data_IF_728228180695
#
_entry.id   IF_728228180695
#
_cell.length_a   1.000
_cell.length_b   1.000
_cell.length_c   1.000
_cell.angle_alpha   90.00
_cell.angle_beta   90.00
_cell.angle_gamma   90.00
#
_symmetry.space_group_name_H-M   'P 1'
#
loop_
_entity.id
_entity.type
_entity.pdbx_description
1 polymer ?
#
# COMPACT_ATOMS: atom_id res chain seq x y z
N UNK A 1 18.30 -25.72 -10.99
CA UNK A 1 18.44 -25.40 -10.00
C UNK A 1 16.52 -25.39 -9.05
N UNK A 2 16.25 -26.80 -8.33
CA UNK A 2 14.83 -26.67 -7.59
C UNK A 2 15.21 -25.09 -6.76
N UNK A 3 14.29 -24.23 -7.14
CA UNK A 3 14.25 -22.80 -6.60
C UNK A 3 13.66 -23.28 -5.47
N UNK A 4 14.45 -23.23 -4.06
CA UNK A 4 13.75 -23.23 -2.43
C UNK A 4 12.97 -22.07 -2.29
N UNK A 5 11.23 -22.37 -2.59
CA UNK A 5 10.45 -21.31 -2.59
C UNK A 5 9.93 -20.86 -1.00
N UNK A 6 10.86 -21.40 0.06
CA UNK A 6 10.11 -21.67 1.87
C UNK A 6 11.16 -20.59 2.44
N UNK A 7 12.73 -20.72 2.36
CA UNK A 7 13.38 -19.80 3.02
C UNK A 7 13.29 -18.12 3.02
N UNK A 8 12.59 -18.22 4.20
CA UNK A 8 12.28 -16.35 4.75
C UNK A 8 13.84 -15.86 4.49
N UNK A 9 13.99 -14.87 3.81
CA UNK A 9 15.05 -14.02 3.20
C UNK A 9 15.03 -12.85 3.79
N UNK A 10 16.03 -12.94 5.16
CA UNK A 10 16.42 -11.35 6.13
C UNK A 10 16.57 -9.94 5.12
N UNK A 11 17.62 -10.90 4.05
CA UNK A 11 18.39 -9.70 2.86
C UNK A 11 17.39 -9.12 1.85
N UNK A 12 15.89 -9.66 1.62
CA UNK A 12 15.50 -9.33 0.96
C UNK A 12 14.44 -8.12 1.29
N UNK A 13 13.92 -8.70 3.00
CA UNK A 13 13.18 -7.78 3.18
C UNK A 13 14.10 -6.70 4.04
N UNK A 14 15.45 -6.66 4.40
CA UNK A 14 16.31 -5.36 4.48
C UNK A 14 16.13 -4.70 3.09
N UNK A 15 16.93 -5.18 1.99
CA UNK A 15 16.45 -4.73 0.55
C UNK A 15 15.47 -4.08 0.51
N UNK A 16 14.50 -4.21 0.66
CA UNK A 16 12.73 -3.68 0.42
C UNK A 16 12.93 -2.49 1.35
N UNK A 17 13.41 -2.68 3.02
CA UNK A 17 12.86 -1.48 3.37
C UNK A 17 13.86 -0.67 2.99
N UNK A 18 15.27 -0.68 2.92
CA UNK A 18 16.36 0.33 2.49
C UNK A 18 15.98 0.95 1.46
N UNK A 19 15.30 0.27 0.15
CA UNK A 19 14.77 1.34 -1.00
C UNK A 19 13.70 2.56 0.00
N UNK A 20 12.94 2.06 0.33
CA UNK A 20 11.53 2.61 1.25
C UNK A 20 11.87 3.75 1.64
N UNK A 21 13.23 3.54 2.63
CA UNK A 21 13.61 4.51 3.56
C UNK A 21 14.66 5.71 2.86
N UNK A 22 15.01 5.00 1.83
CA UNK A 22 15.83 5.97 0.73
C UNK A 22 15.01 7.02 0.00
N UNK A 23 13.42 6.60 -0.40
CA UNK A 23 12.92 7.53 -0.93
C UNK A 23 12.18 8.12 -0.21
N UNK A 24 11.87 7.61 1.30
CA UNK A 24 11.08 8.59 1.89
C UNK A 24 12.33 9.89 2.38
N UNK A 25 13.44 9.66 2.45
CA UNK A 25 14.84 10.63 3.11
C UNK A 25 14.61 11.64 1.77
N UNK A 26 14.53 11.23 0.61
CA UNK A 26 14.45 12.34 -0.75
C UNK A 26 13.22 12.74 -1.22
N UNK A 27 11.93 12.45 -0.09
CA UNK A 27 10.78 13.18 -0.09
C UNK A 27 10.38 13.45 1.42
N UNK A 28 11.63 14.45 2.07
CA UNK A 28 11.41 15.20 2.98
C UNK A 28 10.33 16.15 2.93
N UNK A 29 9.99 16.81 2.12
CA UNK A 29 8.93 17.64 2.05
C UNK A 29 7.61 17.53 2.60
N UNK A 30 7.60 15.71 2.08
CA UNK A 30 6.10 15.15 2.12
C UNK A 30 5.78 14.77 3.56
N UNK A 31 6.80 14.70 4.10
CA UNK A 31 6.75 14.53 5.73
C UNK A 31 6.40 16.12 6.28
N UNK A 32 7.21 17.04 5.94
CA UNK A 32 6.92 18.09 6.75
C UNK A 32 5.13 18.53 6.27
N UNK A 33 4.86 18.30 5.17
CA UNK A 33 3.74 18.53 4.41
C UNK A 33 2.72 17.44 5.32
N UNK A 34 3.05 16.16 5.52
CA UNK A 34 1.96 15.28 6.56
C UNK A 34 2.12 15.47 8.00
N UNK A 35 2.95 16.52 8.55
CA UNK A 35 2.55 16.60 10.00
C UNK A 35 2.40 18.24 10.10
N UNK A 36 1.89 18.83 9.08
CA UNK A 36 1.64 19.94 9.58
C UNK A 36 0.20 20.22 9.96
N UNK A 37 -1.02 18.75 9.76
CA UNK A 37 -2.27 18.59 10.50
C UNK A 37 -1.93 18.50 11.81
N UNK A 38 -1.31 17.66 12.24
CA UNK A 38 -0.80 17.27 13.77
C UNK A 38 -0.31 18.44 14.40
N UNK A 39 0.50 19.49 13.68
CA UNK A 39 1.37 20.38 13.96
C UNK A 39 0.15 21.80 14.19
N UNK A 40 -0.49 22.00 13.53
CA UNK A 40 -1.29 22.99 13.76
C UNK A 40 -2.35 22.54 14.62
N UNK A 41 -2.79 21.70 14.79
CA UNK A 41 -3.53 20.79 16.03
C UNK A 41 -3.08 21.47 17.62
N UNK A 42 -1.61 20.72 17.67
CA UNK A 42 -0.87 21.21 18.64
C UNK A 42 -0.47 22.91 18.68
N UNK A 43 -0.59 23.23 17.69
CA UNK A 43 -0.16 25.17 18.04
C UNK A 43 -1.90 25.53 18.11
N UNK A 44 -2.92 25.02 17.78
CA UNK A 44 -4.08 25.85 17.98
C UNK A 44 -4.70 25.93 19.19
N UNK A 45 -4.52 24.22 19.93
CA UNK A 45 -5.09 23.82 21.10
C UNK A 45 -4.44 23.71 22.08
N UNK A 46 -3.10 23.73 21.92
CA UNK A 46 -2.08 23.84 23.34
C UNK A 46 -2.36 24.70 24.00
N UNK A 47 -2.14 25.94 23.90
CA UNK A 47 -1.94 27.45 24.15
C UNK A 47 -3.76 27.41 24.51
N UNK A 48 -4.65 27.38 23.72
CA UNK A 48 -6.18 27.52 23.73
C UNK A 48 -6.47 26.73 25.71
N UNK A 49 -6.34 25.32 25.38
CA UNK A 49 -6.25 24.73 26.65
C UNK A 49 -5.71 24.96 28.34
N UNK A 50 -4.44 25.32 28.07
CA UNK A 50 -3.50 25.76 28.96
C UNK A 50 -4.70 27.08 29.70
N UNK A 51 -4.89 27.78 28.95
CA UNK A 51 -5.37 28.93 29.82
C UNK A 51 -6.73 28.34 30.17
N UNK A 52 -7.50 27.74 29.82
CA UNK A 52 -8.78 26.88 29.91
C UNK A 52 -8.78 26.40 31.39
N UNK A 53 -7.27 25.83 31.85
CA UNK A 53 -7.13 24.92 33.08
C UNK A 53 -6.68 25.96 34.16
N UNK A 54 -6.42 26.93 34.15
CA UNK A 54 -5.88 27.72 35.11
C UNK A 54 -6.82 28.39 35.72
N UNK A 55 -8.52 28.14 35.21
CA UNK A 55 -9.43 28.74 35.90
C UNK A 55 -10.11 27.54 36.39
N UNK A 56 -9.96 26.53 36.63
CA UNK A 56 -10.98 25.78 37.50
C UNK A 56 -10.12 24.49 38.20
N UNK A 57 -9.94 24.18 39.20
CA UNK A 57 -9.30 23.16 40.55
C UNK A 57 -9.83 22.06 40.06
N UNK A 58 -10.69 21.71 38.90
CA UNK A 58 -11.15 20.10 39.13
C UNK A 58 -10.90 19.46 37.63
N UNK A 59 -10.24 21.28 36.39
CA UNK A 59 -9.39 20.24 35.39
C UNK A 59 -8.62 19.89 35.37
N UNK A 60 -8.31 18.30 36.18
CA UNK A 60 -7.18 17.85 35.30
C UNK A 60 -6.61 17.97 34.42
N UNK A 61 -5.65 18.06 33.74
CA UNK A 61 -4.50 18.74 33.00
C UNK A 61 -4.66 17.73 31.46
N UNK A 62 -5.94 18.77 30.73
CA UNK A 62 -6.61 18.64 29.81
C UNK A 62 -5.37 18.39 28.93
N UNK A 63 -4.36 19.24 28.68
CA UNK A 63 -3.46 19.03 28.14
C UNK A 63 -2.45 17.54 28.10
N UNK A 64 -2.57 16.68 29.42
CA UNK A 64 -2.68 15.49 29.25
C UNK A 64 -3.25 14.51 28.95
N UNK A 65 -4.53 14.88 28.13
CA UNK A 65 -5.58 13.68 27.94
C UNK A 65 -5.61 14.20 26.19
N UNK A 66 -5.00 15.33 25.78
CA UNK A 66 -5.55 15.74 24.57
C UNK A 66 -3.77 15.41 23.55
N UNK A 67 -2.58 15.26 24.51
CA UNK A 67 -1.43 15.25 23.61
C UNK A 67 -1.13 13.84 23.13
N UNK A 68 -0.85 13.04 24.26
CA UNK A 68 -1.51 11.13 23.77
C UNK A 68 -2.32 11.26 22.68
N UNK A 69 -3.78 11.44 22.69
CA UNK A 69 -4.92 11.86 21.49
C UNK A 69 -3.56 11.88 20.31
N UNK A 70 -3.20 13.42 20.17
CA UNK A 70 -2.95 13.96 18.74
C UNK A 70 -1.37 12.43 18.76
N UNK A 71 -0.33 11.95 19.65
CA UNK A 71 0.50 11.19 19.12
C UNK A 71 -0.27 10.06 18.33
N UNK A 72 -1.37 9.30 19.34
CA UNK A 72 -1.99 8.29 18.72
C UNK A 72 -2.91 9.04 17.19
N UNK A 73 -3.19 9.68 17.57
CA UNK A 73 -3.77 9.99 15.48
C UNK A 73 -2.87 10.15 14.73
N UNK A 74 -1.25 10.76 15.09
CA UNK A 74 -0.58 10.86 14.30
C UNK A 74 0.07 9.42 13.88
N UNK A 75 0.54 8.36 14.78
CA UNK A 75 0.97 6.95 14.42
C UNK A 75 -0.36 6.63 13.78
N UNK A 76 -1.38 6.41 13.62
CA UNK A 76 -2.69 5.87 13.13
C UNK A 76 -2.17 6.55 11.62
N UNK A 77 -2.58 7.87 11.22
CA UNK A 77 -2.26 8.35 9.89
C UNK A 77 -0.98 7.97 9.04
N UNK A 78 -0.02 7.97 9.89
CA UNK A 78 1.45 7.89 9.57
C UNK A 78 1.62 6.59 9.15
N UNK A 79 1.12 5.32 10.25
CA UNK A 79 1.11 4.18 9.67
C UNK A 79 0.49 3.62 8.93
N UNK A 80 -1.37 4.00 8.94
CA UNK A 80 -2.10 3.50 7.41
C UNK A 80 -1.71 3.99 6.45
N UNK A 81 -0.89 5.12 6.15
CA UNK A 81 -0.37 5.62 4.42
C UNK A 81 0.53 5.15 4.35
N UNK A 82 1.77 5.05 4.95
CA UNK A 82 3.04 4.98 4.96
C UNK A 82 3.09 3.91 3.73
N UNK A 83 3.59 2.48 4.59
CA UNK A 83 3.44 1.44 3.77
C UNK A 83 2.76 1.03 2.34
N UNK A 84 1.37 1.15 2.62
CA UNK A 84 0.46 1.32 1.71
C UNK A 84 0.29 2.04 0.71
N UNK A 85 0.83 3.48 0.58
CA UNK A 85 1.44 4.01 -0.53
C UNK A 85 2.20 3.82 -1.38
N UNK A 86 3.24 3.43 -0.78
CA UNK A 86 4.69 2.36 -1.27
C UNK A 86 4.41 1.05 -2.74
N UNK A 87 2.94 0.25 -1.48
CA UNK A 87 2.50 -0.53 -2.44
C UNK A 87 1.55 -0.70 -3.46
N UNK A 88 0.76 0.76 -3.46
CA UNK A 88 0.35 1.62 -4.54
C UNK A 88 1.11 1.83 -5.75
N UNK A 89 2.05 2.56 -5.36
CA UNK A 89 3.05 3.07 -6.46
C UNK A 89 3.68 1.66 -7.10
N UNK A 90 4.21 0.77 -6.32
CA UNK A 90 4.85 -0.07 -6.98
C UNK A 90 3.97 -1.62 -7.87
N UNK A 91 2.63 -1.27 -7.50
CA UNK A 91 1.29 -1.36 -8.64
C UNK A 91 1.79 -0.80 -9.52
N UNK A 92 1.75 0.83 -9.62
CA UNK A 92 1.10 1.36 -10.80
C UNK A 92 2.68 1.21 -11.58
N UNK A 93 3.76 1.02 -11.38
CA UNK A 93 4.90 1.24 -11.88
C UNK A 93 4.92 -0.33 -12.38
N UNK A 94 4.14 -1.41 -11.82
CA UNK A 94 4.33 -2.45 -12.34
C UNK A 94 5.66 -3.69 -11.72
N UNK A 95 6.04 -2.76 -10.41
CA UNK A 95 7.39 -3.60 -9.63
C UNK A 95 6.81 -4.92 -9.38
N UNK A 96 5.27 -5.12 -8.69
CA UNK A 96 4.94 -5.93 -8.28
C UNK A 96 5.53 -7.14 -9.49
N UNK A 97 5.09 -7.05 -10.72
CA UNK A 97 5.62 -8.45 -10.84
C UNK A 97 7.02 -9.01 -11.15
N UNK A 98 7.74 -7.74 -10.74
CA UNK A 98 9.31 -7.81 -11.03
C UNK A 98 9.77 -8.58 -9.24
N UNK A 99 9.31 -8.21 -8.28
CA UNK A 99 9.01 -9.07 -7.10
C UNK A 99 8.61 -10.19 -6.91
N UNK A 100 7.78 -10.57 -7.86
CA UNK A 100 6.94 -11.67 -8.19
C UNK A 100 7.91 -13.00 -8.09
N UNK A 101 8.68 -12.69 -9.64
CA UNK A 101 9.14 -13.20 -10.11
C UNK A 101 10.80 -13.46 -9.42
N UNK A 102 11.01 -12.82 -8.14
CA UNK A 102 12.16 -13.07 -7.23
C UNK A 102 11.81 -14.23 -6.27
N UNK A 103 12.42 -15.17 -5.83
CA UNK A 103 12.29 -16.55 -4.93
C UNK A 103 11.86 -15.93 -3.55
N UNK A 104 10.89 -14.97 -3.14
CA UNK A 104 10.61 -14.72 -2.43
C UNK A 104 9.40 -15.14 -1.57
N UNK A 105 9.16 -15.29 -0.21
CA UNK A 105 7.77 -15.88 -0.03
C UNK A 105 7.22 -14.41 0.27
N UNK A 106 5.48 -14.56 0.09
CA UNK A 106 5.03 -13.21 0.42
C UNK A 106 5.24 -12.25 1.82
N UNK A 107 5.33 -13.31 2.89
CA UNK A 107 5.69 -12.69 3.78
C UNK A 107 7.16 -11.97 4.16
N UNK A 108 7.99 -12.23 3.28
CA UNK A 108 9.15 -11.39 3.39
C UNK A 108 9.10 -10.23 2.44
N UNK A 109 7.92 -10.63 1.96
CA UNK A 109 7.63 -8.99 0.77
C UNK A 109 6.92 -7.89 2.00
N UNK A 110 6.16 -8.50 2.39
CA UNK A 110 5.17 -7.79 3.92
C UNK A 110 5.67 -7.26 4.77
N UNK A 111 6.44 -8.51 5.38
CA UNK A 111 7.94 -7.38 6.23
C UNK A 111 8.67 -6.75 6.34
N UNK A 112 8.57 -6.46 4.63
CA UNK A 112 9.92 -5.47 4.03
C UNK A 112 9.44 -4.30 4.00
N UNK A 113 7.73 -4.12 3.39
CA UNK A 113 7.34 -3.02 3.57
C UNK A 113 6.26 -2.06 4.70
N UNK A 114 6.31 -3.34 5.21
CA UNK A 114 5.94 -2.79 7.18
C UNK A 114 7.23 -2.69 8.04
N UNK A 115 8.06 -2.85 7.92
CA UNK A 115 9.39 -2.28 8.27
C UNK A 115 9.70 -1.11 8.00
N UNK A 116 9.76 -0.84 6.32
CA UNK A 116 10.00 0.93 6.22
C UNK A 116 8.60 1.73 6.19
N UNK A 117 7.58 1.01 6.22
CA UNK A 117 6.63 2.05 6.85
C UNK A 117 6.65 2.65 8.63
N UNK A 118 6.95 1.50 9.16
CA UNK A 118 7.62 1.52 10.27
C UNK A 118 8.49 2.48 10.58
N UNK A 119 9.50 2.28 10.28
CA UNK A 119 10.51 3.76 10.42
C UNK A 119 9.88 5.17 10.24
N UNK A 120 9.55 5.10 9.02
CA UNK A 120 8.82 6.38 8.37
C UNK A 120 7.92 6.91 9.38
N UNK A 121 6.88 5.95 9.86
CA UNK A 121 6.03 6.25 11.19
C UNK A 121 6.14 6.44 12.48
N UNK A 122 7.26 6.38 12.82
CA UNK A 122 8.15 6.41 14.16
C UNK A 122 8.93 7.51 13.88
N UNK A 123 9.46 8.07 12.87
CA UNK A 123 10.20 9.55 12.78
C UNK A 123 8.66 10.61 12.39
N UNK A 124 7.66 10.39 12.48
CA UNK A 124 6.85 11.43 12.39
C UNK A 124 6.24 11.71 13.73
N UNK A 125 6.28 10.84 14.04
CA UNK A 125 5.65 10.33 15.73
C UNK A 125 6.44 10.73 16.61
N UNK A 126 8.25 10.70 16.23
CA UNK A 126 9.47 11.36 17.35
C UNK A 126 9.31 13.14 17.06
N UNK A 127 8.87 13.46 16.01
CA UNK A 127 8.76 14.72 15.63
C UNK A 127 7.38 15.44 16.45
N UNK A 128 6.28 15.09 16.20
CA UNK A 128 5.36 15.21 17.12
C UNK A 128 5.54 14.97 18.79
N UNK A 129 6.39 13.98 18.99
CA UNK A 129 6.71 14.27 20.27
C UNK A 129 7.85 15.05 20.93
N UNK A 130 8.53 15.34 20.34
CA UNK A 130 9.56 16.49 20.37
C UNK A 130 9.05 17.51 20.64
N UNK A 131 7.87 17.80 19.59
CA UNK A 131 7.25 19.46 19.23
C UNK A 131 6.24 19.94 20.76
N UNK A 132 5.96 18.77 21.09
CA UNK A 132 4.65 18.47 22.30
C UNK A 132 5.35 18.62 23.76
N UNK A 133 6.84 18.41 23.90
CA UNK A 133 7.51 19.19 25.00
C UNK A 133 8.27 20.32 25.40
N UNK A 134 7.60 20.76 23.75
CA UNK A 134 7.75 22.67 23.98
C UNK A 134 6.82 23.47 24.55
N UNK A 135 5.54 22.49 24.55
CA UNK A 135 4.32 22.89 24.87
C UNK A 135 3.51 22.38 26.04
N UNK A 136 4.33 21.31 26.48
CA UNK A 136 3.80 20.55 27.84
C UNK A 136 5.25 20.22 28.50
N UNK A 137 5.60 20.56 29.63
CA UNK A 137 6.48 20.34 30.65
C UNK A 137 6.35 19.20 31.08
N UNK A 138 7.35 18.36 30.85
CA UNK A 138 7.16 16.52 31.76
C UNK A 138 6.04 15.75 31.79
N UNK A 139 6.83 14.85 31.44
CA UNK A 139 5.55 13.53 31.48
C UNK A 139 7.32 12.21 32.10
N UNK A 140 7.13 13.06 33.35
CA UNK A 140 8.16 11.76 34.17
C UNK A 140 6.87 10.54 34.13
N UNK A 141 7.76 9.49 33.28
CA UNK A 141 6.90 8.09 33.38
C UNK A 141 8.00 7.03 34.27
N UNK A 142 7.25 6.04 34.32
CA UNK A 142 8.55 5.42 35.15
C UNK A 142 8.88 4.41 34.12
N UNK A 143 9.97 4.07 34.06
CA UNK A 143 10.95 3.29 32.94
C UNK A 143 10.20 1.53 32.43
N UNK A 144 9.28 1.27 33.34
CA UNK A 144 7.71 0.11 33.00
C UNK A 144 7.19 0.50 32.60
N UNK A 145 6.40 1.57 32.54
CA UNK A 145 5.38 2.33 31.52
C UNK A 145 5.87 3.17 30.78
N UNK A 146 6.88 3.55 30.32
CA UNK A 146 7.70 4.19 29.20
C UNK A 146 8.00 2.36 28.24
N UNK A 147 8.33 1.33 28.68
CA UNK A 147 8.54 0.18 28.26
C UNK A 147 7.81 -0.24 27.55
N UNK A 148 6.40 -0.06 28.44
CA UNK A 148 5.21 -0.41 27.94
C UNK A 148 4.79 0.29 26.58
N UNK A 149 4.77 1.61 26.70
CA UNK A 149 4.36 2.24 25.68
C UNK A 149 5.14 2.32 24.30
N UNK A 150 6.44 1.91 24.35
CA UNK A 150 7.37 2.01 23.41
C UNK A 150 6.53 0.53 22.78
N UNK A 151 6.21 -0.70 23.14
CA UNK A 151 5.53 -1.88 22.83
C UNK A 151 4.60 -1.99 22.36
N UNK A 152 3.34 -1.08 23.03
CA UNK A 152 2.38 -0.67 22.69
C UNK A 152 2.24 -0.16 21.34
N UNK A 153 3.52 1.08 21.11
CA UNK A 153 2.88 1.87 19.74
C UNK A 153 3.67 1.09 18.74
N UNK A 154 4.89 0.10 18.88
CA UNK A 154 5.25 -1.01 17.57
C UNK A 154 4.30 -1.77 17.46
N UNK A 155 3.32 -2.56 18.43
CA UNK A 155 2.23 -3.63 18.26
C UNK A 155 1.20 -2.79 17.25
N UNK A 156 0.44 -1.79 18.13
CA UNK A 156 -0.84 -1.10 17.25
C UNK A 156 0.05 -0.32 16.38
N UNK A 157 1.17 -0.72 15.47
CA UNK A 157 1.50 0.81 14.27
C UNK A 157 1.63 -0.87 13.73
N UNK A 158 2.01 -1.88 13.63
CA UNK A 158 1.85 -3.40 12.93
C UNK A 158 0.25 -3.62 12.40
N UNK A 159 -0.33 -2.97 13.36
CA UNK A 159 -1.81 -3.35 13.22
C UNK A 159 -2.49 -2.48 11.66
N UNK A 160 -2.26 -1.01 11.93
CA UNK A 160 -2.39 -0.32 10.72
C UNK A 160 -1.48 -0.35 9.49
N UNK A 161 -0.49 -1.01 9.75
CA UNK A 161 0.49 -1.08 8.41
C UNK A 161 0.05 -2.58 7.71
N UNK A 162 -0.58 -3.40 8.73
CA UNK A 162 -0.96 -4.77 7.67
C UNK A 162 -2.05 -4.34 7.30
N UNK A 163 -3.07 -3.78 7.92
CA UNK A 163 -4.13 -2.84 7.61
C UNK A 163 -4.16 -2.99 6.16
N UNK A 164 -3.16 -1.57 6.05
CA UNK A 164 -3.01 -0.55 4.86
C UNK A 164 -2.44 -1.37 3.74
N UNK A 165 -1.48 -2.23 4.07
CA UNK A 165 -1.06 -2.69 2.79
C UNK A 165 -2.27 -3.65 2.26
N UNK A 166 -2.92 -4.62 3.05
CA UNK A 166 -3.97 -5.38 2.68
C UNK A 166 -4.76 -4.40 1.92
N UNK A 167 -5.26 -3.22 2.07
CA UNK A 167 -5.96 -2.59 1.64
C UNK A 167 -5.73 -2.37 0.06
N UNK A 168 -4.56 -1.67 0.05
CA UNK A 168 -3.95 -1.20 -0.95
C UNK A 168 -3.61 -2.19 -2.12
N UNK A 169 -3.23 -3.42 -1.26
CA UNK A 169 -3.27 -4.90 -2.25
C UNK A 169 -4.60 -5.13 -3.06
N UNK A 170 -5.53 -5.02 -2.52
CA UNK A 170 -7.34 -5.37 -2.89
C UNK A 170 -7.45 -4.00 -4.02
N UNK A 171 -7.37 -2.94 -3.97
CA UNK A 171 -7.68 -2.04 -4.47
C UNK A 171 -6.77 -1.26 -5.40
N UNK A 172 -7.58 -0.20 -6.35
CA UNK A 172 -6.62 0.63 -7.20
C UNK A 172 -6.33 1.88 -6.68
N UNK A 173 -5.64 2.89 -6.94
CA UNK A 173 -5.32 3.77 -6.53
C UNK A 173 -6.66 4.53 -5.90
N UNK A 174 -7.50 4.83 -6.65
CA UNK A 174 -8.92 5.55 -6.46
C UNK A 174 -9.42 5.35 -5.70
N UNK A 175 -9.93 3.80 -5.47
CA UNK A 175 -10.86 3.31 -4.54
C UNK A 175 -10.09 3.62 -3.03
N UNK A 176 -8.55 2.52 -3.00
CA UNK A 176 -7.52 2.91 -1.98
C UNK A 176 -7.70 4.36 -1.26
N UNK A 177 -7.53 4.94 -2.27
CA UNK A 177 -8.05 6.55 -0.86
C UNK A 177 -9.14 6.79 -0.63
N UNK A 178 -10.29 6.36 -1.02
CA UNK A 178 -11.80 6.76 -0.91
C UNK A 178 -11.88 5.54 0.38
N UNK A 179 -11.59 4.39 0.48
CA UNK A 179 -11.64 3.16 1.40
C UNK A 179 -11.21 3.82 2.76
N UNK A 180 -9.94 4.20 2.48
CA UNK A 180 -9.13 4.13 3.77
C UNK A 180 -9.35 5.17 4.42
N UNK A 181 -10.03 6.71 3.51
CA UNK A 181 -10.61 7.73 4.32
C UNK A 181 -11.89 7.51 5.26
N UNK A 182 -12.95 6.51 4.19
CA UNK A 182 -14.04 6.43 5.27
C UNK A 182 -13.97 5.41 6.26
N UNK A 183 -12.61 4.78 6.21
CA UNK A 183 -12.58 3.96 7.06
C UNK A 183 -11.84 4.14 8.26
N UNK A 184 -10.99 5.26 7.94
CA UNK A 184 -10.36 6.24 9.16
C UNK A 184 -11.42 6.99 10.07
N UNK A 185 -12.59 7.29 9.48
CA UNK A 185 -13.39 8.24 10.40
C UNK A 185 -14.32 7.08 11.12
N UNK A 186 -14.68 6.19 10.64
CA UNK A 186 -15.09 5.44 12.42
C UNK A 186 -14.04 4.75 13.44
N UNK A 187 -13.10 4.91 12.83
CA UNK A 187 -11.92 3.96 13.49
C UNK A 187 -11.52 5.18 14.43
N UNK A 188 -11.59 6.28 14.40
CA UNK A 188 -10.83 7.71 14.84
C UNK A 188 -11.74 8.35 15.66
N UNK A 189 -13.01 8.75 15.41
CA UNK A 189 -14.25 9.15 16.16
C UNK A 189 -14.93 8.24 16.84
N UNK A 190 -15.14 7.15 16.76
CA UNK A 190 -15.35 5.83 17.95
C UNK A 190 -13.93 5.50 18.55
N UNK A 191 -12.91 6.21 18.35
CA UNK A 191 -11.83 6.09 19.81
C UNK A 191 -12.15 6.95 20.68
N UNK A 192 -11.29 6.58 21.94
CA UNK A 192 -10.86 7.59 23.06
C UNK A 192 -10.48 8.44 22.97
N UNK A 193 -9.96 8.99 21.59
CA UNK A 193 -9.00 9.99 21.03
C UNK A 193 -9.84 11.48 21.71
N UNK A 194 -10.73 12.03 21.06
CA UNK A 194 -11.61 13.18 21.42
C UNK A 194 -11.96 13.36 22.98
N UNK A 195 -13.00 11.93 23.77
CA UNK A 195 -13.61 11.83 24.89
C UNK A 195 -12.85 10.40 25.75
N UNK A 196 -13.33 10.78 26.55
CA UNK A 196 -13.02 9.25 28.07
C UNK A 196 -13.96 8.14 27.01
N UNK A 197 -13.52 7.09 27.00
CA UNK A 197 -14.79 5.65 27.17
C UNK A 197 -16.01 5.84 27.97
N UNK A 198 -15.85 6.27 28.99
CA UNK A 198 -17.26 6.43 29.69
C UNK A 198 -18.35 7.05 29.29
N UNK A 199 -17.61 8.26 28.54
CA UNK A 199 -18.74 9.42 28.19
C UNK A 199 -19.79 8.96 27.35
N UNK A 200 -19.21 7.53 26.59
CA UNK A 200 -19.91 7.30 25.03
C UNK A 200 -21.51 6.50 25.81
N UNK A 201 -21.76 6.60 26.73
CA UNK A 201 -22.56 5.66 27.62
C UNK A 201 -22.96 4.14 26.87
N UNK A 202 -24.12 3.96 26.16
CA UNK A 202 -24.19 2.19 25.32
C UNK A 202 -22.60 2.31 24.86
N UNK A 203 -22.50 2.64 24.16
CA UNK A 203 -21.20 2.45 23.40
C UNK A 203 -20.05 2.43 23.67
N UNK A 204 -19.86 3.00 24.87
CA UNK A 204 -18.53 2.41 25.43
C UNK A 204 -17.69 1.27 25.09
N UNK A 205 -18.50 -0.17 25.17
CA UNK A 205 -17.88 -0.99 25.20
C UNK A 205 -17.04 -0.98 23.40
N UNK A 206 -17.68 -0.56 22.54
CA UNK A 206 -17.35 -0.54 21.23
C UNK A 206 -15.91 0.25 21.11
N UNK A 207 -16.14 1.92 21.84
CA UNK A 207 -14.74 2.58 21.79
C UNK A 207 -13.50 1.89 22.61
N UNK A 208 -13.63 1.19 23.64
CA UNK A 208 -12.63 -0.07 24.42
C UNK A 208 -12.47 -1.22 23.54
N UNK A 209 -13.32 -1.22 22.44
CA UNK A 209 -12.81 -2.38 21.38
C UNK A 209 -11.72 -2.16 20.61
N UNK A 210 -11.76 -0.52 20.35
CA UNK A 210 -11.05 -0.21 19.20
C UNK A 210 -9.22 -0.31 19.76
N UNK A 211 -8.64 -0.77 18.65
CA UNK A 211 -7.06 -0.37 19.10
C UNK A 211 -6.43 0.49 19.07
N UNK A 212 -6.96 1.78 18.91
CA UNK A 212 -6.53 2.87 19.05
C UNK A 212 -7.30 3.72 20.50
N UNK A 213 -7.83 2.73 20.98
CA UNK A 213 -8.61 3.15 22.45
C UNK A 213 -7.77 2.32 23.10
N UNK A 214 -7.34 1.34 22.93
CA UNK A 214 -6.50 0.25 23.96
C UNK A 214 -4.95 1.05 23.79
N UNK A 215 -4.31 1.59 23.16
CA UNK A 215 -3.95 2.43 22.91
C UNK A 215 -3.30 3.64 24.09
N UNK A 216 -4.22 4.16 24.16
CA UNK A 216 -4.63 5.60 24.94
C UNK A 216 -4.17 5.30 25.98
N UNK A 217 -4.74 4.16 26.96
CA UNK A 217 -4.51 3.87 28.27
C UNK A 217 -3.20 3.49 28.68
N UNK A 218 -2.43 3.34 27.96
CA UNK A 218 -1.35 3.65 28.86
C UNK A 218 -0.29 4.90 28.27
N UNK A 219 -0.73 5.29 27.34
CA UNK A 219 0.11 7.22 26.73
C UNK A 219 -0.96 7.59 27.51
N UNK A 220 -1.92 7.71 28.32
CA UNK A 220 -2.35 8.29 29.21
C UNK A 220 -1.95 7.87 30.76
N UNK A 221 -1.61 6.89 31.45
CA UNK A 221 -1.15 6.47 32.10
C UNK A 221 -0.48 7.53 33.42
N UNK A 222 0.60 8.51 33.17
CA UNK A 222 1.14 9.20 33.66
C UNK A 222 -0.08 10.07 34.47
N UNK A 223 -1.32 10.27 33.75
CA UNK A 223 -2.43 11.46 34.40
C UNK A 223 -3.58 10.66 35.00
N UNK A 224 -3.65 9.63 34.39
CA UNK A 224 -5.13 8.74 34.73
C UNK A 224 -4.58 7.13 34.62
N UNK A 225 -3.94 6.87 35.70
CA UNK A 225 -2.89 5.43 35.86
C UNK A 225 -4.34 4.95 36.46
N UNK A 226 -3.88 3.42 35.54
CA UNK A 226 -4.77 2.27 35.72
C UNK A 226 -4.03 1.04 36.30
N UNK A 227 -4.34 -0.16 36.98
CA UNK A 227 -4.13 -1.01 37.46
C UNK A 227 -3.35 -2.24 36.55
N UNK A 228 -2.22 -2.50 37.24
CA UNK A 228 -1.04 -3.46 36.38
C UNK A 228 -1.81 -4.37 35.47
N UNK A 229 -3.00 -5.18 35.72
CA UNK A 229 -3.22 -6.17 34.85
C UNK A 229 -4.09 -5.35 33.61
N UNK A 230 -4.40 -4.26 33.84
CA UNK A 230 -5.46 -3.52 32.37
C UNK A 230 -3.95 -3.40 31.07
N UNK A 231 -2.81 -2.79 31.82
CA UNK A 231 -1.42 -2.91 30.53
C UNK A 231 -1.28 -4.46 30.15
N UNK A 232 -1.37 -5.43 31.18
CA UNK A 232 -1.30 -6.67 30.29
C UNK A 232 -2.16 -7.27 29.83
N UNK A 233 -3.29 -7.01 29.77
CA UNK A 233 -4.62 -7.02 29.02
C UNK A 233 -4.81 -6.37 27.18
N UNK A 234 -4.03 -4.95 27.80
CA UNK A 234 -4.12 -4.23 26.26
C UNK A 234 -3.11 -4.97 25.66
N UNK A 235 -1.90 -4.69 25.88
CA UNK A 235 -0.86 -5.49 25.09
C UNK A 235 -1.29 -7.24 24.93
N UNK A 236 -1.98 -8.00 25.38
CA UNK A 236 -2.20 -8.79 24.76
C UNK A 236 -3.43 -8.65 23.74
N UNK A 237 -4.41 -7.82 24.10
CA UNK A 237 -5.50 -7.57 22.74
C UNK A 237 -4.82 -6.63 22.09
N UNK A 238 -3.82 -6.16 21.62
CA UNK A 238 -3.20 -5.82 20.57
C UNK A 238 -2.46 -6.32 20.26
N UNK A 239 -1.61 -6.95 20.51
CA UNK A 239 -0.87 -8.45 20.04
C UNK A 239 -2.10 -9.36 19.12
N UNK A 240 -3.12 -9.73 19.59
CA UNK A 240 -4.16 -10.53 19.26
C UNK A 240 -4.48 -9.92 17.61
N UNK A 241 -5.09 -8.64 17.76
CA UNK A 241 -4.91 -7.53 16.76
C UNK A 241 -3.75 -7.80 15.60
N UNK A 242 -2.79 -7.56 16.13
CA UNK A 242 -1.54 -7.56 14.93
C UNK A 242 -1.48 -8.57 14.43
N UNK A 243 -1.60 -9.52 14.80
CA UNK A 243 -1.65 -10.88 14.26
C UNK A 243 -2.83 -11.42 13.21
N UNK A 244 -3.93 -10.78 13.51
CA UNK A 244 -5.25 -11.09 12.95
C UNK A 244 -5.11 -10.18 11.65
N UNK A 245 -4.47 -9.38 12.05
CA UNK A 245 -4.18 -8.20 11.07
C UNK A 245 -2.88 -8.49 9.73
N UNK A 246 -2.09 -9.47 10.44
CA UNK A 246 -0.58 -9.78 9.97
C UNK A 246 -1.28 -11.05 8.96
N UNK A 247 -2.43 -12.19 9.43
CA UNK A 247 -2.78 -13.21 9.04
C UNK A 247 -3.97 -12.66 7.68
N UNK A 248 -4.57 -11.69 7.87
CA UNK A 248 -5.27 -11.24 7.09
C UNK A 248 -4.61 -10.75 5.65
N UNK A 249 -3.22 -9.85 6.12
CA UNK A 249 -2.57 -9.04 5.50
C UNK A 249 -2.22 -10.21 4.10
N UNK A 250 -1.09 -11.59 5.16
CA UNK A 250 -0.78 -12.43 3.83
C UNK A 250 -2.19 -13.43 3.50
N UNK A 251 -3.21 -13.88 3.66
CA UNK A 251 -3.90 -14.20 2.89
C UNK A 251 -4.73 -13.38 1.74
N UNK A 252 -4.49 -12.68 2.00
CA UNK A 252 -4.35 -11.41 0.38
C UNK A 252 -3.84 -11.52 -0.23
N UNK A 253 -2.28 -11.68 -0.08
CA UNK A 253 -1.06 -11.85 -1.07
C UNK A 253 -1.52 -13.38 -1.18
N UNK A 254 -1.77 -14.44 -0.72
CA UNK A 254 -2.00 -15.75 -1.58
C UNK A 254 -2.88 -15.35 -2.46
N UNK A 255 -3.93 -15.11 -2.44
CA UNK A 255 -5.13 -15.11 -3.30
C UNK A 255 -5.00 -14.09 -4.51
N UNK A 256 -3.67 -13.60 -4.50
CA UNK A 256 -3.93 -13.08 -6.19
C UNK A 256 -2.74 -12.93 -7.31
N UNK A 257 -2.12 -14.29 -7.24
CA UNK A 257 -1.29 -14.89 -7.88
C UNK A 257 -0.85 -15.13 -9.21
N UNK A 258 -2.43 -15.36 -9.46
CA UNK A 258 -2.44 -14.98 -10.81
C UNK A 258 -3.41 -14.68 -11.98
N UNK A 259 -2.71 -13.19 -12.11
CA UNK A 259 -3.13 -13.53 -14.52
C UNK A 259 -2.33 -13.23 -14.82
N UNK A 260 -0.69 -13.59 -14.45
CA UNK A 260 -0.32 -13.50 -16.20
C UNK A 260 0.20 -15.04 -16.63
N UNK A 261 -1.04 -15.81 -15.79
CA UNK A 261 -1.04 -17.41 -16.95
C UNK A 261 -1.83 -17.26 -18.04
N UNK A 262 -2.48 -16.21 -17.88
CA UNK A 262 -3.85 -16.12 -19.19
C UNK A 262 -2.72 -15.13 -20.28
N UNK A 263 -2.05 -14.40 -20.02
CA UNK A 263 -1.88 -13.53 -20.66
C UNK A 263 -0.27 -14.07 -21.59
N UNK A 264 0.27 -14.99 -21.34
CA UNK A 264 1.31 -15.76 -22.05
C UNK A 264 1.06 -16.78 -22.68
N UNK A 265 -0.16 -17.66 -22.14
CA UNK A 265 -0.95 -18.91 -22.69
C UNK A 265 -1.32 -17.93 -24.37
N UNK A 266 -2.18 -16.82 -23.95
CA UNK A 266 -2.69 -15.99 -25.30
C UNK A 266 -2.03 -15.21 -26.26
N UNK A 267 -0.71 -15.22 -25.71
CA UNK A 267 0.55 -14.61 -26.47
C UNK A 267 1.35 -16.14 -27.22
N UNK A 268 1.61 -16.45 -26.45
CA UNK A 268 1.75 -18.11 -26.68
C UNK A 268 1.31 -18.48 -28.15
N UNK A 269 -0.51 -18.70 -27.87
CA UNK A 269 -1.43 -19.25 -28.60
C UNK A 269 -1.17 -18.13 -29.66
N UNK A 270 -1.35 -17.09 -30.20
CA UNK A 270 -1.00 -16.08 -30.81
C UNK A 270 0.21 -16.13 -31.64
N UNK A 271 0.89 -16.50 -31.15
CA UNK A 271 2.29 -16.58 -31.72
C UNK A 271 2.59 -17.50 -32.34
N UNK A 272 1.75 -18.82 -32.49
CA UNK A 272 1.50 -20.13 -32.74
C UNK A 272 0.65 -20.19 -33.40
N UNK A 273 -0.42 -19.36 -33.47
CA UNK A 273 -1.44 -19.62 -34.16
C UNK A 273 -0.79 -18.28 -35.84
N UNK A 274 -0.11 -17.80 -35.34
CA UNK A 274 0.44 -16.41 -36.19
C UNK A 274 1.99 -17.15 -37.09
N UNK A 275 2.43 -18.22 -36.16
CA UNK A 275 3.61 -18.96 -37.62
C UNK A 275 3.17 -19.83 -37.94
N UNK A 276 1.94 -20.48 -38.22
CA UNK A 276 0.91 -21.24 -39.10
C UNK A 276 0.35 -20.58 -40.02
N UNK A 277 0.76 -18.76 -40.16
CA UNK A 277 0.32 -18.46 -41.20
C UNK A 277 1.15 -18.00 -41.76
N UNK A 278 1.45 -17.86 -43.21
CA UNK A 278 2.33 -17.95 -43.93
C UNK A 278 3.15 -16.81 -44.25
N UNK A 279 4.14 -16.80 -44.80
CA UNK A 279 5.81 -16.18 -44.58
C UNK A 279 5.39 -14.70 -44.49
N UNK A 280 4.77 -13.78 -45.35
CA UNK A 280 4.18 -12.60 -45.07
C UNK A 280 3.77 -12.24 -43.59
N UNK A 281 3.16 -12.72 -42.89
CA UNK A 281 2.78 -12.28 -41.10
C UNK A 281 4.35 -12.33 -40.61
N UNK A 282 5.40 -13.30 -40.84
CA UNK A 282 6.48 -13.24 -40.20
C UNK A 282 7.07 -12.01 -40.37
N UNK A 283 7.76 -11.62 -41.48
CA UNK A 283 8.14 -10.56 -42.29
C UNK A 283 7.33 -9.16 -41.31
N UNK A 284 6.00 -9.08 -41.53
CA UNK A 284 5.43 -8.01 -40.76
C UNK A 284 5.30 -7.93 -39.37
N UNK A 285 5.43 -9.34 -38.42
CA UNK A 285 5.86 -9.11 -37.02
C UNK A 285 7.44 -8.68 -37.14
N UNK A 286 8.19 -8.73 -37.64
CA UNK A 286 9.86 -8.53 -37.37
C UNK A 286 9.76 -6.71 -37.39
N UNK A 287 9.18 -5.85 -38.31
CA UNK A 287 8.98 -5.12 -38.52
C UNK A 287 8.17 -4.56 -37.31
N UNK A 288 6.94 -4.44 -37.06
CA UNK A 288 6.41 -3.89 -36.24
C UNK A 288 6.62 -4.33 -34.62
N UNK A 289 7.36 -5.63 -34.13
CA UNK A 289 7.42 -5.48 -33.06
C UNK A 289 6.22 -6.12 -32.53
N UNK A 290 6.42 -6.74 -31.29
CA UNK A 290 5.40 -7.32 -30.84
C UNK A 290 4.52 -6.52 -30.17
N UNK A 291 4.83 -5.33 -29.14
CA UNK A 291 4.53 -4.45 -28.05
C UNK A 291 3.52 -3.61 -29.10
N UNK A 292 3.61 -2.97 -30.43
CA UNK A 292 3.14 -2.40 -31.25
C UNK A 292 1.80 -2.89 -31.77
N UNK A 293 1.54 -4.40 -32.03
CA UNK A 293 0.71 -5.24 -32.87
C UNK A 293 -0.30 -5.10 -31.62
N UNK A 294 0.26 -5.40 -30.10
CA UNK A 294 -1.26 -5.52 -28.77
C UNK A 294 -1.47 -4.29 -29.26
N UNK A 295 -0.75 -3.24 -28.81
CA UNK A 295 -1.63 -2.05 -28.49
C UNK A 295 -2.22 -1.65 -29.53
N UNK A 296 -1.82 -2.11 -31.01
CA UNK A 296 -3.13 -1.89 -32.21
C UNK A 296 -4.18 -2.80 -32.25
N UNK A 297 -4.14 -3.71 -31.69
CA UNK A 297 -5.14 -4.66 -31.35
C UNK A 297 -6.16 -4.41 -30.58
N UNK A 298 -5.40 -3.99 -29.13
CA UNK A 298 -6.29 -3.76 -27.89
C UNK A 298 -7.02 -2.00 -28.57
N UNK A 299 -6.94 -1.37 -28.79
CA UNK A 299 -7.47 0.25 -29.76
C UNK A 299 -8.33 -0.60 -30.78
N UNK A 300 -8.18 -1.64 -31.32
CA UNK A 300 -9.10 -1.47 -32.59
C UNK A 300 -10.37 -2.49 -32.26
N UNK A 301 -9.98 -3.49 -30.81
CA UNK A 301 -10.78 -4.39 -30.13
C UNK A 301 -12.43 -3.08 -29.54
N UNK A 302 -11.64 -2.08 -28.74
CA UNK A 302 -12.32 -1.15 -28.49
C UNK A 302 -12.91 0.48 -29.05
N UNK A 303 -13.02 0.04 -30.64
CA UNK A 303 -13.54 0.30 -31.75
C UNK A 303 -12.99 1.54 -31.71
N UNK A 304 -11.80 2.07 -31.38
CA UNK A 304 -11.88 3.47 -31.67
C UNK A 304 -10.54 3.66 -32.89
N UNK A 305 -11.30 3.43 -33.98
CA UNK A 305 -10.34 3.21 -35.35
C UNK A 305 -9.48 4.38 -35.85
N UNK A 306 -9.53 5.23 -35.22
CA UNK A 306 -8.47 6.52 -35.29
C UNK A 306 -7.63 6.69 -34.81
N UNK A 307 -7.30 6.24 -33.91
CA UNK A 307 -6.25 6.07 -32.80
C UNK A 307 -5.27 4.71 -32.99
N UNK A 308 -6.05 3.86 -33.36
CA UNK A 308 -5.06 3.03 -33.85
C UNK A 308 -4.65 3.19 -35.18
N UNK A 309 -5.23 3.62 -36.42
CA UNK A 309 -4.40 4.53 -37.66
C UNK A 309 -3.70 5.56 -37.52
N UNK A 310 -3.27 6.35 -36.35
CA UNK A 310 -3.31 7.55 -36.13
C UNK A 310 -1.68 6.72 -35.03
N UNK A 311 -1.57 5.54 -34.10
CA UNK A 311 -0.78 5.10 -33.76
C UNK A 311 0.08 4.47 -35.28
N UNK A 312 -0.45 3.59 -36.24
CA UNK A 312 0.50 2.85 -37.26
C UNK A 312 1.13 4.54 -37.94
N UNK A 313 0.25 5.42 -38.01
CA UNK A 313 0.98 6.76 -38.92
C UNK A 313 2.08 6.64 -38.18
N UNK A 314 2.24 7.05 -37.47
CA UNK A 314 3.43 7.64 -36.44
C UNK A 314 4.27 6.82 -36.16
N UNK A 315 4.23 5.91 -36.70
CA UNK A 315 5.70 4.65 -36.40
C UNK A 315 6.18 4.21 -37.87
N UNK A 316 5.44 4.36 -39.00
CA UNK A 316 5.62 4.18 -39.94
C UNK A 316 5.21 5.28 -41.27
N UNK A 317 6.51 5.53 -42.20
CA UNK A 317 6.43 6.42 -43.03
C UNK A 317 5.61 6.33 -44.32
N UNK A 318 5.00 6.80 -45.54
CA UNK A 318 3.82 6.50 -46.13
C UNK A 318 4.60 5.21 -47.47
N UNK A 319 6.04 5.46 -47.42
CA UNK A 319 7.19 4.49 -48.40
C UNK A 319 7.00 3.54 -47.46
N UNK A 320 7.05 2.94 -46.73
CA UNK A 320 7.13 1.30 -45.82
C UNK A 320 5.64 0.53 -45.42
N UNK A 321 4.71 1.62 -45.31
CA UNK A 321 3.02 1.23 -45.94
C UNK A 321 2.99 0.57 -47.10
N UNK A 322 3.23 1.56 -47.95
CA UNK A 322 3.41 1.25 -49.52
C UNK A 322 4.19 -0.06 -50.12
N UNK A 323 5.21 -0.31 -49.33
CA UNK A 323 5.83 -1.79 -49.52
C UNK A 323 5.30 -2.61 -49.27
N UNK A 324 4.92 -2.71 -47.87
CA UNK A 324 3.71 -4.02 -47.12
C UNK A 324 3.01 -3.99 -48.07
N UNK A 325 1.89 -3.23 -48.28
CA UNK A 325 0.69 -3.26 -49.35
C UNK A 325 1.42 -3.89 -50.71
N UNK A 326 2.49 -3.32 -51.29
CA UNK A 326 3.24 -4.38 -52.44
C UNK A 326 3.50 -5.89 -52.04
N UNK A 327 4.15 -6.01 -51.40
CA UNK A 327 4.70 -7.46 -50.66
C UNK A 327 3.14 -8.22 -50.34
N UNK A 328 1.85 -7.27 -49.99
CA UNK A 328 0.52 -8.16 -49.89
C UNK A 328 0.13 -8.65 -50.89
N UNK A 329 0.29 -7.72 -51.82
CA UNK A 329 -0.29 -8.12 -53.53
C UNK A 329 0.26 -8.93 -54.02
N UNK A 330 1.49 -9.03 -54.16
CA UNK A 330 2.50 -9.86 -54.74
C UNK A 330 2.58 -11.11 -54.42
N UNK A 331 2.24 -11.09 -52.77
CA UNK A 331 2.04 -13.09 -52.50
C UNK A 331 0.58 -13.28 -52.62
N UNK A 332 -0.56 -12.58 -52.65
CA UNK A 332 -1.84 -13.14 -53.52
C UNK A 332 -2.16 -13.73 -54.79
N UNK A 333 -1.01 -13.06 -55.57
CA UNK A 333 -0.62 -13.68 -56.62
C UNK A 333 -0.31 -14.75 -57.63
N UNK A 334 0.32 -15.63 -56.42
CA UNK A 334 0.70 -16.88 -57.25
C UNK A 334 -0.58 -18.01 -57.38
N UNK A 335 -0.09 -18.59 -58.48
CA UNK A 335 -1.03 -19.20 -59.11
C UNK A 335 -1.13 -20.61 -58.45
N UNK A 336 -2.50 -21.18 -57.94
CA UNK A 336 -2.84 -22.43 -57.17
C UNK A 336 -2.69 -23.69 -58.28
N UNK A 337 -1.68 -24.51 -58.75
CA UNK A 337 -1.55 -25.57 -59.24
C UNK A 337 -0.96 -26.78 -58.79
N UNK A 338 -1.61 -27.66 -59.06
CA UNK A 338 -0.89 -29.05 -59.35
C UNK A 338 -0.97 -29.98 -57.68
N UNK A 339 -1.94 -30.76 -57.33
CA UNK A 339 -1.58 -32.03 -56.90
C UNK A 339 -2.59 -32.56 -56.80
N UNK A 340 -3.64 -33.47 -58.03
CA UNK A 340 -4.23 -34.24 -57.59
C UNK A 340 -4.89 -35.19 -59.60
N UNK A 341 -4.18 -35.94 -59.72
CA UNK A 341 -4.77 -37.06 -60.87
C UNK A 341 -3.47 -38.48 -60.55
N UNK A 342 -5.00 -39.27 -60.48
CA UNK A 342 -3.96 -40.88 -60.73
C UNK A 342 -4.02 -41.25 -59.17
N UNK A 343 -5.06 -41.81 -58.57
CA UNK A 343 -5.29 -43.29 -58.00
C UNK A 343 -6.88 -43.95 -57.92
N UNK A 344 -7.91 -44.13 -58.79
CA UNK A 344 -8.67 -45.08 -58.27
C UNK A 344 -9.63 -44.47 -59.25
N UNK A 345 -10.33 -45.61 -60.62
CA UNK A 345 -10.92 -45.85 -61.27
C UNK A 345 -10.19 -46.43 -62.92
#
# INVERSE_FOLDING_TARGET
>A
MKKNWTNFSWVACWGLAKRYLLRTVRSFKNIIVSLLAPIIMLIAFGPAMNNYTQGNSSSLDYIGFFVPGIIALTLFYATLFSASTIVQWDKFTRFEEIITLTPNTPSTVILGYALGGFLHSVMEVVIVVVLSQFFVFAIPTSFLIFLYNILAIVICSGIFLFLGIAIAKLLDWERYTLVTSVLSLPLVYLSSIFAPTDTYGQFAWLVGLNPLSVLLVGLRDPQIPQPPVTYLWNLLLLSVYCLTSFGFCVFMFHRKRHPGRKQTRKTSLLTQKLQNTGPIHLKILQTLGMDVLEQIYHHLLNNNKEEALALFRSKFTDEEIYRLFEDLKSAQTLPSESHSDQTKG
#
